data_IF_128266248496
#
_entry.id   IF_128266248496
#
_cell.length_a   1.000
_cell.length_b   1.000
_cell.length_c   1.000
_cell.angle_alpha   90.00
_cell.angle_beta   90.00
_cell.angle_gamma   90.00
#
_symmetry.space_group_name_H-M   'P 1'
#
loop_
_entity.id
_entity.type
_entity.pdbx_description
1 polymer ?
#
# COMPACT_ATOMS: atom_id res chain seq x y z
N UNK A 1 4.15 22.83 -2.19
CA UNK A 1 3.14 22.42 -2.38
C UNK A 1 2.90 22.05 -1.04
N UNK A 2 1.47 22.14 -0.29
CA UNK A 2 1.36 21.02 0.49
C UNK A 2 1.14 19.97 0.85
N UNK A 3 2.10 18.95 1.44
CA UNK A 3 2.41 17.86 1.51
C UNK A 3 1.17 17.15 1.87
N UNK A 4 0.15 17.22 2.65
CA UNK A 4 -1.13 16.53 2.67
C UNK A 4 -2.08 16.26 1.65
N UNK A 5 -1.89 16.69 0.72
CA UNK A 5 -2.38 16.82 -0.39
C UNK A 5 -1.88 15.79 -1.67
N UNK A 6 -0.65 15.66 -1.35
CA UNK A 6 -0.53 14.33 -1.91
C UNK A 6 -0.61 13.03 -0.98
N UNK A 7 -0.26 13.22 0.49
CA UNK A 7 -1.15 12.38 1.08
C UNK A 7 -2.22 12.07 0.87
N UNK A 8 -3.13 12.90 1.10
CA UNK A 8 -4.18 12.15 0.30
C UNK A 8 -4.59 11.58 -0.53
N UNK A 9 -4.05 12.10 -1.85
CA UNK A 9 -3.92 11.47 -3.14
C UNK A 9 -3.78 10.00 -2.79
N UNK A 10 -2.63 9.45 -2.20
CA UNK A 10 -2.18 8.17 -2.21
C UNK A 10 -3.36 7.32 -1.54
N UNK A 11 -3.97 7.47 -0.53
CA UNK A 11 -5.31 6.43 -0.21
C UNK A 11 -6.17 6.40 -1.47
N UNK A 12 -6.39 7.46 -2.35
CA UNK A 12 -7.33 7.45 -3.37
C UNK A 12 -7.09 6.03 -4.50
N UNK A 13 -5.90 6.49 -5.15
CA UNK A 13 -5.26 6.15 -5.96
C UNK A 13 -5.20 4.91 -5.83
N UNK A 14 -4.84 4.38 -4.37
CA UNK A 14 -4.54 2.74 -4.06
C UNK A 14 -5.80 2.16 -3.71
N UNK A 15 -6.69 2.66 -3.72
CA UNK A 15 -7.98 2.25 -3.15
C UNK A 15 -8.85 1.78 -4.51
N UNK A 16 -8.37 2.53 -5.74
CA UNK A 16 -8.35 2.28 -6.79
C UNK A 16 -7.87 1.09 -7.43
N UNK A 17 -6.74 1.09 -7.20
CA UNK A 17 -6.11 -0.36 -7.76
C UNK A 17 -6.10 -1.64 -6.81
N UNK A 18 -6.71 -1.61 -5.44
CA UNK A 18 -6.98 -2.73 -4.93
C UNK A 18 -8.62 -3.75 -5.40
N UNK A 19 -8.96 -2.62 -6.17
CA UNK A 19 -10.52 -2.98 -6.52
C UNK A 19 -9.89 -3.69 -8.41
N UNK A 20 -8.88 -3.50 -8.63
CA UNK A 20 -8.39 -3.70 -9.97
C UNK A 20 -7.80 -4.73 -9.73
N UNK A 21 -6.87 -4.93 -8.53
CA UNK A 21 -6.12 -5.77 -8.01
C UNK A 21 -6.98 -7.41 -7.93
N UNK A 22 -8.27 -7.05 -7.04
CA UNK A 22 -9.20 -8.11 -6.25
C UNK A 22 -9.80 -8.45 -7.90
N UNK A 23 -10.44 -7.75 -8.67
CA UNK A 23 -10.96 -8.33 -10.18
C UNK A 23 -9.93 -9.03 -10.83
N UNK A 24 -8.56 -8.74 -10.74
CA UNK A 24 -7.60 -9.52 -11.78
C UNK A 24 -7.36 -11.03 -10.98
N UNK A 25 -7.77 -10.88 -9.73
CA UNK A 25 -7.17 -12.26 -9.35
C UNK A 25 -8.12 -13.54 -9.59
N UNK A 26 -9.58 -12.46 -10.00
CA UNK A 26 -10.70 -13.78 -9.24
C UNK A 26 -11.27 -13.84 -10.80
N UNK A 27 -11.07 -13.29 -11.73
CA UNK A 27 -11.61 -13.05 -13.02
C UNK A 27 -10.73 -13.54 -13.99
N UNK A 28 -9.15 -13.30 -14.24
CA UNK A 28 -8.26 -13.52 -14.90
C UNK A 28 -7.18 -14.15 -14.29
N UNK A 29 -6.53 -14.18 -13.37
CA UNK A 29 -4.69 -13.91 -12.75
C UNK A 29 -4.77 -15.20 -12.06
N UNK A 30 -4.54 -16.01 -12.05
CA UNK A 30 -4.35 -17.18 -10.73
C UNK A 30 -3.25 -16.45 -10.11
N UNK A 31 -2.17 -16.27 -10.09
CA UNK A 31 -1.43 -16.25 -9.67
C UNK A 31 -0.69 -14.39 -10.13
N UNK A 32 -0.83 -13.27 -9.17
CA UNK A 32 -0.30 -11.95 -9.66
C UNK A 32 0.90 -11.84 -9.39
N UNK A 33 2.02 -12.69 -8.52
CA UNK A 33 2.74 -12.77 -8.29
C UNK A 33 4.03 -11.86 -9.60
N UNK A 34 3.98 -13.14 -10.83
CA UNK A 34 4.38 -13.17 -12.12
C UNK A 34 4.31 -11.51 -12.50
N UNK A 35 3.35 -11.09 -12.56
CA UNK A 35 2.61 -9.85 -12.76
C UNK A 35 3.36 -8.94 -12.35
N UNK A 36 3.24 -9.05 -10.87
CA UNK A 36 3.88 -7.84 -10.35
C UNK A 36 5.09 -7.85 -10.16
N UNK A 37 6.42 -9.09 -10.75
CA UNK A 37 7.86 -8.88 -10.85
C UNK A 37 7.57 -8.23 -12.12
N UNK A 38 7.33 -8.14 -13.17
CA UNK A 38 7.03 -7.45 -14.37
C UNK A 38 7.15 -5.96 -14.38
N UNK A 39 6.40 -6.23 -13.36
CA UNK A 39 5.56 -4.02 -12.89
C UNK A 39 6.87 -3.75 -11.86
N UNK A 40 7.45 -4.62 -11.06
CA UNK A 40 8.37 -4.05 -10.03
C UNK A 40 10.02 -3.50 -11.35
N UNK A 41 10.45 -4.83 -12.26
CA UNK A 41 11.39 -4.85 -13.51
C UNK A 41 10.91 -3.29 -13.92
N UNK A 42 9.88 -3.00 -14.18
CA UNK A 42 9.43 -1.85 -15.59
C UNK A 42 9.57 -0.83 -14.19
N UNK A 43 9.38 -0.29 -13.00
CA UNK A 43 9.69 0.49 -12.36
C UNK A 43 11.29 0.32 -11.71
N UNK A 44 11.96 -0.34 -11.79
CA UNK A 44 13.16 -0.45 -12.11
C UNK A 44 14.16 0.57 -13.13
N UNK A 45 13.31 0.79 -14.14
CA UNK A 45 13.64 0.90 -15.49
C UNK A 45 13.16 2.34 -15.53
N UNK A 46 12.39 2.83 -14.54
CA UNK A 46 11.65 3.63 -14.69
C UNK A 46 12.51 5.12 -13.85
N UNK A 47 13.37 4.19 -12.37
CA UNK A 47 14.37 4.89 -11.57
C UNK A 47 15.27 4.73 -12.35
N UNK A 48 15.79 4.38 -13.43
CA UNK A 48 16.95 4.81 -14.17
C UNK A 48 16.73 6.18 -14.74
N UNK A 49 15.97 5.81 -16.15
CA UNK A 49 15.46 7.21 -16.27
C UNK A 49 14.99 8.24 -15.65
N UNK A 50 14.70 8.79 -14.73
CA UNK A 50 14.23 9.67 -14.08
C UNK A 50 15.82 9.94 -13.32
N UNK A 51 16.29 8.73 -12.79
CA UNK A 51 17.92 9.14 -12.43
C UNK A 51 18.54 9.91 -13.48
N UNK A 52 18.14 9.43 -14.61
CA UNK A 52 19.17 10.15 -15.85
C UNK A 52 18.44 11.38 -16.24
N UNK A 53 17.21 11.61 -16.03
CA UNK A 53 16.66 12.62 -16.71
C UNK A 53 16.82 14.05 -15.36
N UNK A 54 17.13 13.64 -14.25
CA UNK A 54 17.01 14.54 -13.02
C UNK A 54 18.32 15.17 -12.46
N UNK A 55 19.77 14.08 -12.97
CA UNK A 55 20.80 13.97 -12.79
C UNK A 55 20.47 13.27 -11.16
N UNK A 56 21.43 12.18 -11.11
CA UNK A 56 21.88 11.61 -9.77
C UNK A 56 22.93 12.66 -8.96
N UNK A 57 22.30 13.03 -7.67
CA UNK A 57 23.53 13.72 -6.67
C UNK A 57 24.11 12.04 -5.70
N UNK A 58 24.77 13.02 -5.23
CA UNK A 58 26.35 12.09 -4.90
C UNK A 58 25.36 11.52 -3.59
N UNK A 59 25.34 9.89 -3.08
CA UNK A 59 24.80 9.47 -2.22
C UNK A 59 25.79 8.85 -1.58
N UNK A 60 26.07 8.12 -0.36
CA UNK A 60 26.85 7.63 0.24
C UNK A 60 26.47 6.05 -0.48
N UNK A 61 27.31 5.10 -0.94
CA UNK A 61 27.19 3.44 -0.71
C UNK A 61 26.05 3.14 0.48
N UNK A 62 26.53 3.30 1.58
CA UNK A 62 25.68 3.01 2.69
C UNK A 62 23.52 3.28 2.47
N UNK A 63 23.69 4.70 2.06
CA UNK A 63 22.29 5.40 1.75
C UNK A 63 21.83 4.56 0.43
N UNK A 64 22.32 4.28 -0.51
CA UNK A 64 22.24 3.82 -1.88
C UNK A 64 22.17 2.22 -1.83
N UNK A 65 22.62 0.98 -0.65
CA UNK A 65 22.18 0.15 -0.34
C UNK A 65 20.57 0.64 0.66
N UNK A 66 20.59 1.56 1.17
CA UNK A 66 19.41 1.22 2.26
C UNK A 66 18.44 1.52 0.90
N UNK A 67 18.31 2.54 0.32
CA UNK A 67 17.01 2.75 -0.77
C UNK A 67 17.36 1.34 -2.01
N UNK A 68 18.49 0.54 -1.80
CA UNK A 68 18.06 -0.88 -3.03
C UNK A 68 17.20 -1.80 -2.15
N UNK A 69 17.53 -2.03 -0.55
CA UNK A 69 16.84 -2.91 0.39
C UNK A 69 15.46 -2.66 0.43
N UNK A 70 15.22 -0.94 0.34
CA UNK A 70 13.82 -0.61 0.83
C UNK A 70 12.69 -0.77 -0.79
N UNK A 71 13.76 -0.29 -1.84
CA UNK A 71 13.12 -0.90 -2.57
C UNK A 71 12.77 -2.14 -3.04
N UNK A 72 13.43 -3.42 -3.07
CA UNK A 72 13.43 -4.59 -2.30
C UNK A 72 12.17 -5.46 -1.98
N UNK A 73 12.09 -4.77 -0.69
CA UNK A 73 10.77 -4.71 0.63
C UNK A 73 9.99 -4.08 -0.22
N UNK A 74 9.78 -3.33 -1.22
CA UNK A 74 8.04 -3.11 -1.70
C UNK A 74 7.89 -3.77 -2.94
N UNK A 75 9.23 -4.38 -3.17
CA UNK A 75 8.54 -5.91 -3.90
C UNK A 75 8.12 -6.79 -3.28
N UNK A 76 8.41 -7.66 -2.13
CA UNK A 76 8.48 -8.60 -1.52
C UNK A 76 7.18 -8.51 -0.73
N UNK A 77 6.59 -7.16 -0.03
CA UNK A 77 5.70 -7.03 0.80
C UNK A 77 3.96 -7.58 0.03
N UNK A 78 4.39 -7.29 -0.99
CA UNK A 78 3.47 -7.64 -2.48
C UNK A 78 2.97 -9.03 -1.83
N UNK A 79 4.01 -9.88 -1.60
CA UNK A 79 3.98 -11.50 -1.67
C UNK A 79 3.08 -11.73 -0.32
N UNK A 80 3.07 -11.13 0.75
CA UNK A 80 1.88 -11.56 1.62
C UNK A 80 0.61 -10.77 1.26
N UNK A 81 0.30 -9.56 1.34
CA UNK A 81 -0.67 -8.84 0.46
C UNK A 81 -1.30 -10.10 -0.64
N UNK A 82 -0.74 -10.24 -1.73
CA UNK A 82 -1.44 -11.25 -2.62
C UNK A 82 -1.93 -12.30 -1.97
N UNK A 83 -1.18 -12.76 -0.86
CA UNK A 83 -1.93 -13.98 -0.21
C UNK A 83 -2.84 -14.23 0.72
N UNK A 84 -2.83 -12.71 0.83
CA UNK A 84 -4.20 -12.43 1.80
C UNK A 84 -5.19 -12.00 1.00
N UNK A 85 -5.32 -11.61 -0.50
CA UNK A 85 -6.53 -11.27 -1.28
C UNK A 85 -6.66 -12.74 -1.93
N UNK A 86 -6.28 -13.48 -1.59
CA UNK A 86 -6.42 -14.91 -2.46
C UNK A 86 -7.50 -15.61 -1.28
N UNK A 87 -7.23 -15.51 -0.59
CA UNK A 87 -8.27 -16.41 0.87
C UNK A 87 -9.43 -15.42 1.36
N UNK A 88 -8.98 -14.27 1.32
CA UNK A 88 -10.45 -13.34 1.70
C UNK A 88 -10.93 -11.98 0.74
N UNK A 89 -11.71 -11.55 1.08
CA UNK A 89 -12.60 -10.27 0.51
C UNK A 89 -11.56 -8.70 0.19
N UNK A 90 -11.72 -8.04 -0.78
CA UNK A 90 -10.47 -6.80 -0.69
C UNK A 90 -11.04 -5.84 1.06
N UNK A 91 -12.55 -6.24 1.02
CA UNK A 91 -12.76 -5.41 1.91
C UNK A 91 -12.68 -5.60 3.39
N UNK A 92 -12.14 -6.97 3.64
CA UNK A 92 -11.66 -7.37 4.51
C UNK A 92 -10.15 -7.44 4.52
N UNK A 93 -9.28 -7.03 3.54
CA UNK A 93 -7.66 -7.32 3.63
C UNK A 93 -7.39 -6.01 3.75
N UNK A 94 -7.91 -5.18 2.83
CA UNK A 94 -7.39 -3.43 2.88
C UNK A 94 -7.15 -2.98 4.40
N UNK A 95 -8.71 -2.92 5.16
CA UNK A 95 -8.42 -1.98 6.29
C UNK A 95 -6.88 -2.94 6.99
N UNK A 96 -6.54 -4.17 7.17
CA UNK A 96 -5.99 -4.42 7.75
C UNK A 96 -4.37 -3.77 7.19
N UNK A 97 -4.26 -2.90 6.68
CA UNK A 97 -3.37 -2.03 6.37
C UNK A 97 -3.55 -0.26 7.03
N UNK A 98 -4.06 -0.45 7.97
CA UNK A 98 -4.19 0.07 9.61
C UNK A 98 -3.20 -0.40 10.74
N UNK A 99 -2.69 -1.20 10.08
CA UNK A 99 -1.25 -1.81 11.50
C UNK A 99 0.02 -0.75 10.63
N UNK A 100 -0.22 -0.40 9.33
CA UNK A 100 1.13 0.49 8.84
C UNK A 100 1.26 1.46 10.10
N UNK A 101 0.68 2.80 10.16
CA UNK A 101 0.32 3.87 11.40
C UNK A 101 1.21 3.27 12.48
N UNK A 102 0.58 2.33 13.04
CA UNK A 102 1.70 1.26 14.18
C UNK A 102 2.99 1.29 14.21
N UNK A 103 2.95 0.15 13.03
CA UNK A 103 5.02 0.08 12.82
C UNK A 103 5.38 1.17 12.68
N UNK A 104 4.80 1.97 11.51
CA UNK A 104 6.01 3.50 11.47
C UNK A 104 5.63 4.38 12.53
N UNK A 105 4.65 4.52 13.55
CA UNK A 105 5.02 5.03 14.57
C UNK A 105 6.29 4.52 15.51
N UNK A 106 6.24 3.52 15.46
CA UNK A 106 6.98 2.80 16.36
C UNK A 106 8.63 2.87 16.00
N UNK A 107 8.91 2.51 14.56
CA UNK A 107 10.01 2.80 14.04
C UNK A 107 10.53 3.96 13.64
N UNK A 108 10.18 5.05 13.02
CA UNK A 108 9.78 6.51 13.44
C UNK A 108 10.81 6.86 14.60
N UNK A 109 9.65 6.28 15.95
CA UNK A 109 10.22 6.77 17.25
C UNK A 109 11.75 6.16 17.47
N UNK A 110 12.30 4.64 16.96
CA UNK A 110 13.21 4.15 17.31
C UNK A 110 15.01 4.62 16.20
N UNK A 111 14.40 4.84 14.69
CA UNK A 111 15.03 5.22 13.65
C UNK A 111 15.51 6.14 13.27
N UNK A 112 14.37 7.27 13.16
CA UNK A 112 14.40 8.68 12.87
C UNK A 112 14.39 9.69 14.08
N UNK A 113 14.05 9.26 15.00
CA UNK A 113 13.91 9.85 16.25
C UNK A 113 12.48 10.90 16.40
N UNK A 114 11.60 10.27 15.19
CA UNK A 114 10.90 11.39 15.04
C UNK A 114 9.67 10.91 16.26
N UNK A 115 8.92 12.06 17.04
CA UNK A 115 7.89 11.33 18.02
C UNK A 115 6.60 12.29 17.55
N UNK A 116 5.53 11.92 18.16
CA UNK A 116 4.28 12.39 18.10
C UNK A 116 3.86 12.44 19.27
N UNK A 117 3.07 13.44 19.46
CA UNK A 117 2.58 14.46 20.44
C UNK A 117 1.56 13.37 21.30
N UNK A 118 1.23 13.01 22.49
CA UNK A 118 0.21 12.51 23.38
C UNK A 118 -1.13 12.64 22.58
N UNK A 119 -1.36 13.87 21.62
CA UNK A 119 -2.78 14.15 21.46
C UNK A 119 -2.83 13.19 20.03
N UNK A 120 -1.53 13.26 19.19
CA UNK A 120 -1.56 12.43 18.27
C UNK A 120 -1.58 11.20 18.07
N UNK A 121 -1.10 10.45 19.40
CA UNK A 121 -0.96 8.96 19.66
C UNK A 121 -2.59 8.60 19.87
N UNK A 122 -3.45 9.53 20.68
CA UNK A 122 -4.86 8.76 20.88
C UNK A 122 -5.39 9.06 19.71
N UNK A 123 -5.19 10.09 18.66
CA UNK A 123 -5.77 10.43 17.27
C UNK A 123 -5.51 9.15 16.62
N UNK A 124 -4.16 8.63 16.56
CA UNK A 124 -3.60 7.74 15.50
C UNK A 124 -4.50 6.55 16.66
N UNK A 125 -4.34 6.15 17.18
CA UNK A 125 -5.47 4.97 18.24
C UNK A 125 -6.81 4.83 17.71
N UNK A 126 -7.18 5.65 17.61
CA UNK A 126 -8.63 6.26 17.26
C UNK A 126 -8.83 5.57 15.68
N UNK A 127 -8.13 6.57 14.86
CA UNK A 127 -8.39 6.06 13.75
C UNK A 127 -7.83 4.43 13.30
N UNK A 128 -6.91 3.97 13.54
CA UNK A 128 -6.44 2.18 13.60
C UNK A 128 -7.60 1.47 14.06
N UNK A 129 -8.26 2.02 15.44
CA UNK A 129 -8.84 1.57 15.72
C UNK A 129 -10.62 0.91 15.00
N UNK A 130 -10.15 2.34 14.49
CA UNK A 130 -11.59 2.42 13.49
C UNK A 130 -11.53 1.26 12.05
N UNK A 131 -10.07 2.10 11.79
CA UNK A 131 -10.23 1.06 10.48
C UNK A 131 -10.60 -0.51 10.63
N UNK A 132 -9.88 -1.12 11.95
CA UNK A 132 -10.07 -2.37 12.01
C UNK A 132 -11.19 -3.24 12.28
N UNK A 133 -11.98 -2.56 13.08
CA UNK A 133 -13.56 -2.33 13.17
C UNK A 133 -14.43 -2.03 11.96
N UNK A 134 -14.23 -1.90 10.75
CA UNK A 134 -14.53 -1.37 9.50
C UNK A 134 -14.35 -3.51 8.80
N UNK A 135 -13.27 -3.79 9.02
CA UNK A 135 -12.50 -5.27 8.88
C UNK A 135 -13.48 -5.92 9.63
N UNK A 136 -14.10 -5.45 10.98
CA UNK A 136 -15.00 -6.64 11.57
C UNK A 136 -15.92 -7.38 10.83
N UNK A 137 -15.98 -8.25 10.57
CA UNK A 137 -16.90 -9.66 10.52
C UNK A 137 -18.04 -9.77 11.44
N UNK A 138 -18.89 -9.02 11.17
CA UNK A 138 -20.12 -9.58 12.31
C UNK A 138 -19.71 -10.98 12.81
N UNK A 139 -19.46 -11.08 13.97
CA UNK A 139 -19.16 -12.34 14.88
C UNK A 139 -20.40 -13.02 15.01
N UNK A 140 -20.67 -13.43 14.20
CA UNK A 140 -21.85 -14.66 14.52
C UNK A 140 -21.57 -15.75 15.68
N UNK A 141 -20.88 -14.89 17.25
CA UNK A 141 -21.30 -16.18 17.93
C UNK A 141 -19.63 -16.64 18.21
N UNK A 142 -18.35 -17.03 17.41
CA UNK A 142 -17.44 -17.20 17.51
C UNK A 142 -16.32 -16.13 17.51
N UNK A 143 -15.60 -17.25 18.91
CA UNK A 143 -15.02 -16.95 19.77
C UNK A 143 -13.77 -16.11 18.39
N UNK A 144 -12.87 -14.88 18.48
CA UNK A 144 -12.18 -14.30 17.52
C UNK A 144 -10.80 -15.43 17.12
N UNK A 145 -10.68 -16.27 16.08
CA UNK A 145 -9.39 -16.93 15.75
C UNK A 145 -9.01 -16.18 14.94
N UNK A 146 -7.71 -15.85 14.98
CA UNK A 146 -6.83 -14.98 13.85
C UNK A 146 -6.81 -16.20 13.00
N UNK A 147 -7.55 -14.93 11.85
CA UNK A 147 -7.19 -15.91 10.28
C UNK A 147 -6.26 -15.52 10.26
N UNK A 148 -5.27 -16.61 9.08
CA UNK A 148 -4.08 -16.79 8.42
C UNK A 148 -3.90 -15.20 7.29
N UNK A 149 -4.97 -14.60 6.80
CA UNK A 149 -4.62 -13.22 5.96
C UNK A 149 -4.44 -11.98 6.73
N UNK A 150 -4.82 -11.83 8.64
CA UNK A 150 -3.75 -11.28 9.34
C UNK A 150 -2.82 -11.46 9.73
N UNK A 151 -2.06 -12.58 9.95
CA UNK A 151 -0.42 -12.43 10.11
C UNK A 151 -0.17 -11.80 8.83
N UNK A 152 -0.42 -12.64 7.07
CA UNK A 152 0.21 -11.80 6.25
C UNK A 152 0.00 -10.60 5.61
N UNK A 153 -0.83 -9.62 6.87
CA UNK A 153 -1.03 -8.28 6.19
C UNK A 153 -0.39 -7.65 7.51
N UNK A 154 -0.19 -8.39 8.67
CA UNK A 154 1.06 -7.78 9.67
C UNK A 154 2.39 -7.90 8.97
N UNK A 155 2.82 -8.85 8.48
CA UNK A 155 4.10 -9.41 7.69
C UNK A 155 4.18 -7.69 6.60
N UNK A 156 2.73 -7.66 5.63
CA UNK A 156 2.86 -6.64 4.51
C UNK A 156 2.92 -5.46 4.82
N UNK A 157 2.31 -4.99 6.33
CA UNK A 157 2.14 -4.01 6.41
C UNK A 157 3.42 -3.33 7.75
N UNK A 158 4.39 -4.26 7.94
CA UNK A 158 5.35 -4.21 8.71
C UNK A 158 6.43 -4.12 7.68
N UNK A 159 6.55 -4.33 6.82
CA UNK A 159 7.19 -4.15 5.35
C UNK A 159 7.20 -3.38 4.91
N UNK A 160 6.20 -2.63 4.41
CA UNK A 160 5.28 -1.59 3.42
C UNK A 160 6.04 -0.47 5.08
N UNK A 161 5.63 -0.45 5.87
CA UNK A 161 5.98 0.68 7.16
C UNK A 161 7.58 1.02 7.03
N UNK A 162 8.43 0.17 6.99
CA UNK A 162 10.18 -0.35 7.10
C UNK A 162 10.25 0.36 5.67
N UNK A 163 9.85 0.32 4.58
CA UNK A 163 10.45 1.25 3.13
C UNK A 163 10.13 2.72 3.59
N UNK A 164 8.85 3.12 4.18
CA UNK A 164 8.47 4.21 4.01
C UNK A 164 9.45 4.95 5.26
N UNK A 165 9.97 4.38 6.39
CA UNK A 165 11.06 4.97 7.25
C UNK A 165 12.23 4.78 6.91
N UNK A 166 12.49 3.99 5.72
CA UNK A 166 13.96 3.91 5.18
C UNK A 166 14.39 4.70 3.73
N UNK A 167 13.27 5.13 2.88
CA UNK A 167 13.04 6.05 2.11
C UNK A 167 13.45 7.93 3.10
N UNK A 168 12.26 7.90 4.01
CA UNK A 168 12.61 9.14 4.65
C UNK A 168 13.66 9.18 5.00
N UNK A 169 14.52 8.05 5.82
CA UNK A 169 15.95 8.52 6.49
C UNK A 169 17.25 9.07 5.78
N UNK A 170 17.04 8.10 4.51
CA UNK A 170 17.44 9.04 3.16
C UNK A 170 17.46 10.25 2.82
N UNK A 171 15.86 10.36 2.22
CA UNK A 171 15.63 11.68 1.82
C UNK A 171 15.28 13.02 2.50
N UNK A 172 15.45 12.73 3.96
CA UNK A 172 16.24 14.43 4.55
C UNK A 172 17.27 14.79 4.25
N UNK A 173 18.24 13.87 3.87
CA UNK A 173 19.81 14.47 3.69
C UNK A 173 20.21 14.22 2.01
N UNK A 174 18.89 14.03 1.24
CA UNK A 174 19.29 13.70 0.04
C UNK A 174 18.33 14.67 -1.10
N UNK A 175 18.64 14.47 -2.54
CA UNK A 175 17.68 14.81 -3.27
C UNK A 175 16.46 13.86 -3.31
N UNK A 176 15.14 14.49 -3.58
CA UNK A 176 13.81 13.55 -3.61
C UNK A 176 13.94 12.67 -4.93
N UNK A 177 14.71 13.11 -5.87
CA UNK A 177 14.54 12.40 -7.61
C UNK A 177 15.45 11.10 -7.14
N UNK A 178 16.50 11.87 -7.09
CA UNK A 178 17.75 10.59 -6.17
C UNK A 178 16.93 9.73 -5.62
N UNK A 179 16.91 9.75 -4.27
CA UNK A 179 16.20 8.59 -3.62
C UNK A 179 14.63 8.21 -4.31
N UNK A 180 14.06 8.72 -4.72
CA UNK A 180 13.19 7.88 -5.63
C UNK A 180 13.63 7.18 -6.67
N UNK A 181 14.78 7.42 -7.42
CA UNK A 181 15.34 6.77 -8.95
C UNK A 181 16.15 5.28 -7.66
N UNK A 182 16.83 5.48 -6.95
CA UNK A 182 17.43 4.01 -6.33
C UNK A 182 16.48 3.39 -5.70
N UNK A 183 15.37 3.91 -5.00
CA UNK A 183 14.50 2.90 -4.36
C UNK A 183 13.42 2.51 -5.28
N UNK A 184 13.42 2.89 -6.57
CA UNK A 184 12.43 2.29 -7.90
C UNK A 184 13.29 1.11 -8.34
N UNK A 185 15.16 1.32 -8.26
CA UNK A 185 15.93 0.37 -9.00
C UNK A 185 15.63 -0.71 -8.36
N UNK A 186 15.93 -0.31 -6.54
CA UNK A 186 15.69 -1.40 -5.82
C UNK A 186 14.47 -2.74 -5.77
N UNK A 187 13.43 -1.36 -6.00
CA UNK A 187 12.40 -2.48 -6.88
C UNK A 187 12.44 -3.70 -7.99
N UNK A 188 12.81 -2.99 -8.78
CA UNK A 188 13.52 -3.40 -9.91
C UNK A 188 14.22 -4.97 -9.56
N UNK A 189 15.38 -4.52 -8.73
CA UNK A 189 15.96 -5.95 -8.61
C UNK A 189 14.88 -7.31 -8.12
N UNK A 190 14.38 -6.17 -6.69
CA UNK A 190 13.48 -7.19 -5.91
C UNK A 190 12.24 -7.81 -7.16
N UNK A 191 11.75 -7.47 -8.37
CA UNK A 191 11.58 -8.53 -9.69
C UNK A 191 12.51 -8.78 -10.31
N UNK A 192 13.55 -8.65 -10.31
CA UNK A 192 14.09 -10.20 -10.30
C UNK A 192 14.67 -11.14 -10.10
N UNK A 193 15.28 -10.99 -8.48
CA UNK A 193 15.01 -11.72 -7.62
C UNK A 193 13.58 -12.66 -7.58
N UNK A 194 12.38 -12.44 -7.73
CA UNK A 194 11.15 -13.15 -7.88
C UNK A 194 11.01 -14.03 -8.77
N UNK A 195 11.71 -13.25 -10.26
CA UNK A 195 12.05 -14.36 -11.51
C UNK A 195 13.09 -15.70 -11.15
N UNK A 196 14.14 -15.19 -10.30
CA UNK A 196 14.87 -16.76 -10.34
C UNK A 196 14.20 -17.54 -9.71
N UNK A 197 12.86 -17.64 -9.11
CA UNK A 197 12.03 -18.42 -8.28
C UNK A 197 11.85 -19.45 -9.47
N UNK A 198 11.79 -20.78 -10.26
CA UNK A 198 10.92 -21.54 -10.68
C UNK A 198 9.93 -21.18 -10.97
N UNK A 199 8.89 -21.11 -9.42
CA UNK A 199 7.64 -21.42 -9.67
C UNK A 199 6.86 -19.99 -10.73
N UNK A 200 7.65 -19.03 -10.47
CA UNK A 200 6.86 -17.51 -10.53
C UNK A 200 7.39 -17.33 -12.46
N UNK A 201 8.18 -18.17 -13.05
CA UNK A 201 8.53 -18.19 -14.22
C UNK A 201 7.48 -19.33 -14.58
N UNK A 202 7.33 -20.06 -13.62
CA UNK A 202 6.44 -20.83 -15.01
C UNK A 202 5.03 -20.55 -14.97
N UNK A 203 4.47 -19.57 -13.76
CA UNK A 203 3.09 -19.65 -13.54
C UNK A 203 2.98 -18.07 -14.53
N UNK A 204 4.03 -17.57 -14.98
CA UNK A 204 4.26 -16.57 -16.06
C UNK A 204 3.47 -16.96 -17.28
N UNK A 205 4.28 -18.45 -17.43
CA UNK A 205 4.55 -19.12 -18.69
C UNK A 205 2.78 -19.56 -18.91
N UNK A 206 2.58 -20.06 -18.23
CA UNK A 206 0.80 -20.52 -18.25
C UNK A 206 0.26 -19.74 -17.86
N UNK A 207 0.00 -18.30 -17.79
CA UNK A 207 -1.03 -17.46 -17.91
C UNK A 207 -0.94 -15.97 -18.90
N UNK A 208 0.18 -16.36 -19.79
CA UNK A 208 0.76 -15.65 -21.18
C UNK A 208 -0.35 -15.10 -21.40
N UNK A 209 -1.23 -15.84 -22.15
CA UNK A 209 -2.93 -15.60 -22.65
C UNK A 209 -3.72 -14.50 -22.36
N UNK A 210 -3.98 -15.54 -20.59
CA UNK A 210 -4.66 -14.24 -19.42
C UNK A 210 -4.08 -12.94 -19.65
N UNK A 211 -2.58 -12.43 -19.40
CA UNK A 211 -2.33 -11.44 -19.11
C UNK A 211 -2.32 -10.79 -20.33
N UNK A 212 -1.85 -11.52 -21.76
CA UNK A 212 -1.70 -9.95 -22.95
C UNK A 212 -3.33 -9.71 -22.96
N UNK A 213 -4.25 -10.91 -22.70
CA UNK A 213 -5.77 -10.08 -22.32
C UNK A 213 -6.41 -9.12 -21.72
N UNK A 214 -5.64 -8.82 -20.73
CA UNK A 214 -5.46 -8.13 -19.81
C UNK A 214 -4.66 -7.00 -19.52
N UNK A 215 -3.79 -6.94 -20.73
CA UNK A 215 -2.57 -5.74 -20.90
C UNK A 215 -3.04 -4.39 -20.45
N UNK A 216 -3.95 -3.75 -21.02
CA UNK A 216 -4.72 -3.11 -21.08
C UNK A 216 -4.91 -2.16 -19.46
N UNK A 217 -5.22 -3.15 -18.77
CA UNK A 217 -5.96 -3.05 -17.38
C UNK A 217 -4.87 -3.17 -16.56
N UNK A 218 -3.81 -3.98 -16.78
CA UNK A 218 -2.54 -4.02 -16.26
C UNK A 218 -1.61 -2.76 -16.08
N UNK A 219 -2.01 -2.05 -17.54
CA UNK A 219 -1.19 -1.03 -17.44
C UNK A 219 -1.00 -0.16 -17.13
N UNK A 220 -2.70 -0.04 -16.65
CA UNK A 220 -3.32 1.09 -16.11
C UNK A 220 -3.34 1.11 -14.78
N UNK A 221 -3.94 -0.24 -14.05
CA UNK A 221 -3.51 -0.37 -12.68
C UNK A 221 -1.85 -0.10 -12.10
N UNK A 222 -1.35 -0.57 -12.67
CA UNK A 222 0.46 -0.04 -12.61
C UNK A 222 1.09 0.88 -12.80
N UNK A 223 -0.09 1.97 -14.08
CA UNK A 223 0.31 3.78 -13.75
C UNK A 223 0.21 4.28 -12.66
N UNK A 224 -1.20 3.87 -12.28
CA UNK A 224 -1.69 3.97 -11.52
C UNK A 224 -1.74 4.00 -9.45
N UNK A 225 -1.09 2.87 -10.00
CA UNK A 225 0.13 2.44 -8.47
C UNK A 225 1.54 3.20 -8.35
N UNK A 226 2.19 3.47 -9.19
CA UNK A 226 3.66 4.52 -9.94
C UNK A 226 2.84 5.57 -9.28
N UNK A 227 1.98 6.59 -9.84
CA UNK A 227 1.58 7.43 -9.45
C UNK A 227 1.19 7.72 -7.88
N UNK A 228 0.85 7.14 -7.37
CA UNK A 228 0.28 6.55 -5.45
C UNK A 228 1.50 6.07 -5.15
N UNK A 229 2.35 5.86 -5.24
CA UNK A 229 3.41 5.67 -4.61
C UNK A 229 4.47 7.35 -5.03
N UNK A 230 4.45 6.91 -6.31
CA UNK A 230 4.97 8.92 -6.30
C UNK A 230 4.11 9.49 -5.48
N UNK A 231 3.91 9.93 -5.26
CA UNK A 231 2.80 11.18 -4.81
C UNK A 231 3.15 10.51 -2.88
N UNK A 232 2.96 8.89 -2.64
CA UNK A 232 3.60 8.93 -1.07
C UNK A 232 4.73 9.29 -0.91
N UNK A 233 5.44 9.01 -1.55
CA UNK A 233 6.88 9.55 -1.19
C UNK A 233 7.55 10.52 -1.32
N UNK A 234 6.63 11.60 -2.31
CA UNK A 234 6.92 13.12 -2.04
C UNK A 234 6.38 13.90 -0.79
N UNK A 235 4.85 12.72 -0.26
CA UNK A 235 4.78 13.17 0.98
C UNK A 235 6.05 12.71 2.03
N UNK A 236 6.09 12.20 1.93
CA UNK A 236 7.17 11.24 3.49
C UNK A 236 8.61 12.30 2.94
N UNK A 237 9.00 12.84 1.78
CA UNK A 237 10.02 14.08 1.73
C UNK A 237 9.71 15.12 2.77
N UNK A 238 8.52 15.44 2.63
CA UNK A 238 7.87 16.62 3.17
C UNK A 238 7.66 16.37 4.79
N UNK A 239 7.17 15.35 4.82
CA UNK A 239 6.32 15.33 6.61
C UNK A 239 6.85 14.30 7.47
N UNK A 240 6.98 13.77 8.68
CA UNK A 240 7.17 12.83 9.35
C UNK A 240 6.02 11.54 8.62
N UNK A 241 6.70 10.62 8.88
CA UNK A 241 6.05 9.20 7.81
C UNK A 241 4.73 8.31 8.62
N UNK A 242 4.85 8.72 10.27
CA UNK A 242 3.53 8.33 10.84
C UNK A 242 2.53 9.29 10.53
N UNK A 243 2.45 10.45 10.04
CA UNK A 243 1.75 11.98 10.36
C UNK A 243 0.90 11.57 8.28
N UNK A 244 2.09 11.40 7.54
CA UNK A 244 1.53 10.76 6.27
C UNK A 244 0.39 9.71 6.21
N UNK A 245 0.87 8.46 7.03
CA UNK A 245 0.43 7.24 7.33
C UNK A 245 -0.73 7.45 7.70
N UNK A 246 -1.35 8.05 8.78
CA UNK A 246 -2.48 8.54 9.70
C UNK A 246 -3.27 9.22 8.51
N UNK A 247 -2.88 10.12 7.32
CA UNK A 247 -4.11 10.25 6.20
C UNK A 247 -4.16 9.00 5.26
N UNK A 248 -3.55 8.48 4.96
CA UNK A 248 -3.58 6.97 4.33
C UNK A 248 -4.80 6.15 4.50
N UNK A 249 -4.94 6.15 5.95
CA UNK A 249 -5.62 5.42 6.90
C UNK A 249 -7.13 5.96 6.43
N UNK A 250 -7.84 6.60 5.77
CA UNK A 250 -8.46 7.12 5.01
C UNK A 250 -9.17 6.39 3.95
N UNK A 251 -8.27 5.36 3.50
CA UNK A 251 -8.32 4.42 2.83
C UNK A 251 -9.31 3.61 2.46
N UNK A 252 -10.11 2.88 3.78
CA UNK A 252 -10.93 2.25 4.09
C UNK A 252 -12.32 3.04 3.28
N UNK A 253 -12.50 4.38 4.15
CA UNK A 253 -13.48 5.22 3.55
C UNK A 253 -13.64 5.21 2.18
N UNK A 254 -12.46 5.41 1.68
CA UNK A 254 -12.43 5.91 0.06
C UNK A 254 -13.48 4.55 -0.53
N UNK A 255 -12.28 3.36 0.17
CA UNK A 255 -12.94 2.27 -0.74
C UNK A 255 -13.93 1.80 -0.42
N UNK A 256 -15.06 2.14 0.72
CA UNK A 256 -16.58 1.69 0.76
C UNK A 256 -17.18 2.66 -0.31
N UNK A 257 -16.55 4.05 -0.53
CA UNK A 257 -17.53 4.84 -1.79
C UNK A 257 -17.45 4.13 -3.20
N UNK A 258 -15.86 3.80 -3.29
CA UNK A 258 -16.12 2.83 -4.12
C UNK A 258 -16.47 1.63 -4.93
N UNK A 259 -16.59 0.86 -4.01
CA UNK A 259 -17.30 -0.18 -3.40
C UNK A 259 -18.45 -0.21 -3.89
N UNK A 260 -19.33 0.67 -3.23
CA UNK A 260 -20.89 1.40 -3.51
C UNK A 260 -21.00 1.51 -4.83
N UNK A 261 -20.44 2.32 -5.39
CA UNK A 261 -20.57 2.63 -6.67
C UNK A 261 -20.56 1.51 -7.56
N UNK A 262 -19.02 0.79 -7.02
CA UNK A 262 -19.17 -0.51 -8.27
C UNK A 262 -19.81 -1.31 -8.40
N UNK A 263 -20.45 -1.62 -7.38
CA UNK A 263 -21.66 -2.40 -6.78
C UNK A 263 -22.98 -2.24 -7.75
N UNK A 264 -23.36 -1.36 -7.35
CA UNK A 264 -24.12 -0.59 -8.24
C UNK A 264 -24.57 -0.44 -9.42
N UNK A 265 -23.02 0.26 -10.82
CA UNK A 265 -23.00 0.51 -11.94
C UNK A 265 -22.87 -0.62 -12.15
N UNK A 266 -22.09 -1.40 -11.37
CA UNK A 266 -20.95 -2.36 -12.55
C UNK A 266 -21.51 -4.10 -11.47
N UNK A 267 -22.22 -4.57 -11.27
CA UNK A 267 -22.32 -5.76 -10.47
C UNK A 267 -21.81 -7.06 -10.87
N UNK A 268 -21.33 -6.66 -12.68
CA UNK A 268 -20.77 -7.53 -13.16
C UNK A 268 -19.39 -8.14 -12.67
N UNK A 269 -18.63 -6.76 -12.36
CA UNK A 269 -17.13 -6.77 -12.14
C UNK A 269 -16.84 -6.93 -10.67
N UNK A 270 -17.75 -6.49 -10.13
CA UNK A 270 -17.85 -6.97 -8.31
C UNK A 270 -18.74 -6.28 -7.54
N UNK A 271 -19.17 -7.24 -6.32
CA UNK A 271 -19.68 -7.06 -5.71
C UNK A 271 -19.56 -6.92 -3.87
N UNK A 272 -19.81 -6.18 -3.31
CA UNK A 272 -19.76 -5.54 -2.12
C UNK A 272 -20.64 -6.03 -1.33
N UNK A 273 -20.77 -6.69 -0.06
CA UNK A 273 -22.07 -6.19 0.72
C UNK A 273 -22.25 -4.84 1.35
N UNK A 274 -23.62 -4.33 0.11
CA UNK A 274 -24.27 -2.99 1.12
C UNK A 274 -25.57 -3.18 1.56
N UNK A 275 -25.21 -4.65 2.42
CA UNK A 275 -26.72 -4.48 3.44
C UNK A 275 -26.57 -3.51 4.57
N UNK A 276 -27.71 -3.00 5.15
CA UNK A 276 -28.20 -2.00 6.05
C UNK A 276 -26.93 -2.04 7.27
N UNK A 277 -26.93 -2.87 7.49
CA UNK A 277 -25.85 -2.97 8.77
C UNK A 277 -24.53 -2.85 8.85
N UNK A 278 -23.95 -3.50 7.72
CA UNK A 278 -22.55 -3.39 7.28
C UNK A 278 -22.51 -1.81 6.67
N UNK A 279 -23.19 -1.10 6.10
CA UNK A 279 -23.07 0.29 5.74
C UNK A 279 -23.24 1.27 7.28
N UNK A 280 -23.98 0.65 8.15
CA UNK A 280 -23.87 1.60 9.51
C UNK A 280 -22.71 1.36 10.09
N UNK A 281 -22.02 0.01 10.28
CA UNK A 281 -20.35 -0.44 10.83
C UNK A 281 -19.64 0.56 10.01
N UNK A 282 -19.60 0.64 8.84
CA UNK A 282 -18.97 1.25 7.91
C UNK A 282 -19.00 2.90 8.10
N UNK A 283 -20.18 3.47 8.40
CA UNK A 283 -20.29 5.00 8.74
C UNK A 283 -19.94 5.15 9.96
N UNK A 284 -20.12 4.40 11.09
CA UNK A 284 -19.74 4.41 12.54
C UNK A 284 -17.94 4.73 12.97
N UNK A 285 -17.45 3.66 11.72
CA UNK A 285 -15.98 3.75 11.48
C UNK A 285 -16.02 4.73 10.68
N UNK A 286 -16.06 5.45 9.89
CA UNK A 286 -15.86 6.95 9.06
C UNK A 286 -15.67 8.28 9.77
N UNK A 287 -16.86 7.79 11.06
CA UNK A 287 -17.07 9.11 12.00
C UNK A 287 -15.82 9.23 12.80
N UNK A 288 -15.53 8.08 13.05
CA UNK A 288 -14.21 7.89 14.41
C UNK A 288 -12.63 8.29 13.47
N UNK A 289 -12.84 7.53 12.50
CA UNK A 289 -11.96 8.59 11.05
C UNK A 289 -11.54 9.58 11.44
N UNK A 290 -12.55 10.59 11.01
CA UNK A 290 -12.79 12.13 11.31
C UNK A 290 -12.39 12.64 12.69
N UNK A 291 -12.99 12.04 13.46
CA UNK A 291 -12.55 12.57 14.95
C UNK A 291 -11.21 12.58 15.30
N UNK A 292 -10.24 10.96 14.78
CA UNK A 292 -9.29 10.74 15.18
C UNK A 292 -8.20 12.01 13.94
N UNK A 293 -8.13 12.07 12.98
CA UNK A 293 -7.55 12.56 12.04
C UNK A 293 -7.97 14.36 12.69
N UNK A 294 -8.78 14.72 13.08
CA UNK A 294 -8.55 15.97 13.89
C UNK A 294 -8.21 16.27 14.82
N UNK A 295 -7.62 15.22 15.85
CA UNK A 295 -7.09 14.84 16.98
C UNK A 295 -5.34 14.88 16.56
N UNK A 296 -5.23 14.67 15.76
CA UNK A 296 -3.78 14.59 14.88
C UNK A 296 -3.49 15.68 14.29
N UNK A 297 -4.43 16.69 13.91
CA UNK A 297 -4.08 17.74 13.01
C UNK A 297 -4.52 19.20 13.69
N UNK A 298 -5.54 19.09 15.30
CA UNK A 298 -5.45 19.82 15.62
C UNK A 298 -5.03 20.03 17.16
#
# INVERSE_FOLDING_TARGET
MPWYLFAAATPTLYSFTNFIDKFLIEKKIKDPIAITALACIASGFIGILVGIVTGFTNLGIGQIGILIFAGILLTFYLIPYFEAMKTEDASTVVPLFQFIPIFTLILSTIILKESLAVKQIFGLLLVVGAGLFISADKIRGKIFRPRKSLYFMLLASFMYGLVGILFRFVVKESDFWTTLSYEYIGSGVGGILLFLIPKVRNNLRNQIGAIKSSAGIITVNNGVAIAAQMSESYALSLAPVPLVNIIGSIQPAISLIEGIILTKKFPHLIQEDISKSVLNQKFISIIFIFIGLYLVYF
#
